data_IF_449808627704
#
_entry.id   IF_449808627704
#
_cell.length_a   1.000
_cell.length_b   1.000
_cell.length_c   1.000
_cell.angle_alpha   90.00
_cell.angle_beta   90.00
_cell.angle_gamma   90.00
#
_symmetry.space_group_name_H-M   'P 1'
#
loop_
_entity.id
_entity.type
_entity.pdbx_description
1 polymer ?
#
# COMPACT_ATOMS: atom_id res chain seq x y z
N UNK A 1 9.53 -3.53 -15.45
CA UNK A 1 8.89 -1.75 -15.54
C UNK A 1 9.21 -1.06 -14.20
N UNK A 2 10.04 -0.24 -14.31
CA UNK A 2 10.81 0.93 -12.50
C UNK A 2 9.22 0.95 -12.60
N UNK A 3 8.77 1.11 -10.87
CA UNK A 3 8.35 1.95 -10.33
C UNK A 3 8.58 3.46 -9.88
N UNK A 4 7.19 3.92 -10.43
CA UNK A 4 7.75 5.66 -9.92
C UNK A 4 6.66 6.20 -8.72
N UNK A 5 7.79 6.67 -7.44
CA UNK A 5 7.25 7.29 -6.60
C UNK A 5 6.98 8.83 -6.81
N UNK A 6 5.70 9.37 -6.06
CA UNK A 6 5.58 10.90 -6.28
C UNK A 6 5.01 11.05 -4.67
N UNK A 7 5.93 11.83 -3.80
CA UNK A 7 5.73 12.36 -2.68
C UNK A 7 4.53 13.80 -3.49
N UNK A 8 3.73 13.89 -3.41
CA UNK A 8 2.70 14.55 -3.91
C UNK A 8 2.15 15.75 -3.11
N UNK A 9 2.13 16.91 -3.70
CA UNK A 9 1.62 18.40 -3.33
C UNK A 9 0.09 18.56 -3.35
N UNK A 10 -0.04 17.83 -4.87
CA UNK A 10 -1.51 18.01 -4.92
C UNK A 10 -2.31 16.73 -5.75
N UNK A 11 -3.19 15.62 -4.70
CA UNK A 11 -3.06 14.40 -5.11
C UNK A 11 -3.78 14.71 -6.58
N UNK A 12 -4.93 15.58 -6.85
CA UNK A 12 -5.50 15.49 -8.25
C UNK A 12 -4.74 15.64 -9.48
N UNK A 13 -3.67 16.72 -9.23
CA UNK A 13 -2.98 17.06 -10.26
C UNK A 13 -1.95 15.97 -10.47
N UNK A 14 -1.49 15.07 -9.46
CA UNK A 14 -0.43 14.31 -9.84
C UNK A 14 -1.34 12.95 -10.41
N UNK A 15 -2.02 12.40 -9.65
CA UNK A 15 -3.14 11.43 -10.24
C UNK A 15 -4.09 11.16 -11.54
N UNK A 16 -3.79 12.74 -12.05
CA UNK A 16 -4.45 13.15 -13.11
C UNK A 16 -3.42 13.05 -14.19
N UNK A 17 -1.93 13.34 -14.08
CA UNK A 17 -1.22 13.29 -14.67
C UNK A 17 -0.98 11.23 -14.88
N UNK A 18 -0.70 11.13 -13.93
CA UNK A 18 -0.33 9.28 -13.98
C UNK A 18 -1.10 8.88 -14.50
N UNK A 19 -2.80 8.73 -14.27
CA UNK A 19 -3.65 8.36 -14.84
C UNK A 19 -3.47 8.75 -16.87
N UNK A 20 -2.91 9.79 -17.25
CA UNK A 20 -2.78 10.22 -18.35
C UNK A 20 -1.44 9.58 -18.90
N UNK A 21 -0.42 9.89 -18.45
CA UNK A 21 0.72 8.80 -18.44
C UNK A 21 0.72 7.60 -19.51
N UNK A 22 -0.39 6.80 -18.11
CA UNK A 22 -0.51 5.46 -18.60
C UNK A 22 -1.11 4.98 -18.96
N UNK A 23 -1.01 4.65 -20.16
CA UNK A 23 -1.80 3.96 -21.30
C UNK A 23 -3.08 2.53 -20.67
N UNK A 24 -4.19 3.21 -20.82
CA UNK A 24 -5.67 2.54 -20.61
C UNK A 24 -6.73 3.19 -21.24
N UNK A 25 -7.85 1.73 -21.82
CA UNK A 25 -8.96 1.80 -21.79
C UNK A 25 -10.16 2.02 -21.04
N UNK A 26 -9.68 1.97 -20.25
CA UNK A 26 -11.03 1.90 -18.89
C UNK A 26 -10.11 2.08 -17.35
N UNK A 27 -10.66 3.11 -16.39
CA UNK A 27 -10.44 2.85 -15.11
C UNK A 27 -11.09 2.00 -14.12
N UNK A 28 -10.44 1.38 -12.96
CA UNK A 28 -11.17 1.05 -11.94
C UNK A 28 -10.19 1.20 -10.67
N UNK A 29 -11.07 1.40 -9.71
CA UNK A 29 -10.50 2.11 -8.55
C UNK A 29 -10.91 1.23 -7.52
N UNK A 30 -9.71 0.29 -6.58
CA UNK A 30 -10.49 -0.44 -5.74
C UNK A 30 -9.87 0.17 -4.38
N UNK A 31 -11.14 0.09 -3.15
CA UNK A 31 -11.01 0.99 -1.72
C UNK A 31 -11.14 -0.35 -0.95
N UNK A 32 -11.06 -0.20 0.14
CA UNK A 32 -11.92 -0.81 1.14
C UNK A 32 -12.83 0.28 1.28
N UNK A 33 -13.68 -0.97 2.40
CA UNK A 33 -15.15 0.29 2.75
C UNK A 33 -15.12 1.69 3.32
N UNK A 34 -13.95 1.62 4.28
CA UNK A 34 -13.33 2.55 5.59
C UNK A 34 -12.97 3.79 4.29
N UNK A 35 -11.94 2.90 3.45
CA UNK A 35 -11.55 4.64 2.73
C UNK A 35 -12.09 4.93 1.49
N UNK A 36 -13.38 4.32 0.99
CA UNK A 36 -14.45 4.29 0.42
C UNK A 36 -14.97 5.78 1.03
N UNK A 37 -15.25 5.79 2.21
CA UNK A 37 -15.76 7.20 2.77
C UNK A 37 -14.83 7.57 3.06
N UNK A 38 -13.46 7.86 4.06
CA UNK A 38 -12.97 8.77 4.28
C UNK A 38 -11.83 9.38 3.03
N UNK A 39 -11.46 8.47 2.05
CA UNK A 39 -10.30 8.81 1.26
C UNK A 39 -10.64 9.27 -0.15
N UNK A 40 -11.75 8.53 -0.68
CA UNK A 40 -12.30 8.52 -2.10
C UNK A 40 -12.79 10.10 -2.49
N UNK A 41 -13.77 10.65 -1.50
CA UNK A 41 -14.22 11.83 -1.35
C UNK A 41 -12.96 12.90 -1.95
N UNK A 42 -11.51 12.91 -1.94
CA UNK A 42 -10.10 13.18 -2.09
C UNK A 42 -9.99 13.33 -3.59
N UNK A 43 -10.24 12.56 -4.28
CA UNK A 43 -10.39 12.25 -5.51
C UNK A 43 -10.92 11.73 -6.45
N UNK A 44 -12.46 11.81 -5.96
CA UNK A 44 -14.21 11.57 -6.80
C UNK A 44 -13.73 12.65 -7.74
N UNK A 45 -14.18 13.63 -7.86
CA UNK A 45 -14.07 14.66 -8.77
C UNK A 45 -13.09 13.96 -10.04
N UNK A 46 -12.00 14.06 -9.91
CA UNK A 46 -10.90 13.68 -11.22
C UNK A 46 -11.43 12.24 -11.19
N UNK A 47 -11.95 11.33 -10.82
CA UNK A 47 -11.87 9.83 -10.78
C UNK A 47 -13.36 9.62 -11.84
N UNK A 48 -14.16 10.49 -11.67
CA UNK A 48 -15.47 10.60 -12.24
C UNK A 48 -15.12 11.19 -13.73
N UNK A 49 -14.45 12.37 -13.77
CA UNK A 49 -13.97 12.51 -15.03
C UNK A 49 -13.13 11.34 -16.19
N UNK A 50 -12.36 10.59 -15.46
CA UNK A 50 -12.29 9.35 -16.07
C UNK A 50 -13.09 8.18 -16.44
N UNK A 51 -14.61 8.65 -15.90
CA UNK A 51 -15.74 7.07 -16.20
C UNK A 51 -14.87 5.90 -15.24
N UNK A 52 -14.03 6.54 -13.89
CA UNK A 52 -13.51 5.88 -13.20
C UNK A 52 -14.77 4.60 -12.46
N UNK A 53 -15.15 2.78 -12.50
CA UNK A 53 -15.97 2.35 -11.89
C UNK A 53 -15.36 1.65 -10.66
N UNK A 54 -16.16 1.86 -9.72
CA UNK A 54 -15.52 1.87 -8.00
C UNK A 54 -15.94 0.34 -7.79
N UNK A 55 -14.39 -0.22 -7.20
CA UNK A 55 -14.90 -1.67 -6.60
C UNK A 55 -14.30 -1.45 -5.07
N UNK A 56 -15.20 -1.92 -4.24
CA UNK A 56 -15.16 -2.15 -3.03
C UNK A 56 -15.16 -2.93 -2.26
N UNK A 57 -14.00 -3.60 -1.56
CA UNK A 57 -13.72 -4.87 -0.53
C UNK A 57 -13.94 -4.33 0.99
N UNK A 58 -13.76 -5.15 1.77
CA UNK A 58 -14.28 -5.30 3.40
C UNK A 58 -12.69 -5.00 3.62
N UNK A 59 -12.87 -3.60 4.59
CA UNK A 59 -11.73 -3.94 5.31
C UNK A 59 -10.84 -4.91 6.57
N UNK A 60 -9.88 -4.64 6.73
CA UNK A 60 -8.90 -5.42 7.77
C UNK A 60 -8.47 -6.82 6.76
N UNK A 61 -7.66 -7.22 7.30
CA UNK A 61 -6.46 -8.16 6.66
C UNK A 61 -6.49 -9.62 6.65
N UNK A 62 -7.77 -9.87 7.60
CA UNK A 62 -8.47 -10.80 7.45
C UNK A 62 -9.19 -11.08 6.43
N UNK A 63 -9.56 -10.13 5.39
CA UNK A 63 -9.86 -10.04 4.26
C UNK A 63 -9.24 -9.85 2.98
N UNK A 64 -7.95 -10.53 3.65
CA UNK A 64 -6.96 -10.28 2.59
C UNK A 64 -6.56 -11.53 1.73
N UNK A 65 -7.81 -12.29 1.41
CA UNK A 65 -7.76 -13.40 0.97
C UNK A 65 -8.09 -13.82 -0.31
N UNK A 66 -7.76 -15.17 -1.00
CA UNK A 66 -8.12 -16.05 -2.23
C UNK A 66 -9.72 -15.33 -2.74
N UNK A 67 -10.60 -15.50 -1.89
CA UNK A 67 -12.27 -15.37 -2.01
C UNK A 67 -12.53 -13.87 -2.27
N UNK A 68 -11.68 -12.62 -1.54
CA UNK A 68 -11.99 -11.51 -1.87
C UNK A 68 -11.09 -11.28 -3.32
N UNK A 69 -10.02 -11.77 -3.90
CA UNK A 69 -9.03 -11.56 -4.49
C UNK A 69 -9.72 -12.33 -5.72
N UNK A 70 -10.85 -12.96 -5.89
CA UNK A 70 -11.65 -13.48 -6.95
C UNK A 70 -12.47 -12.98 -6.79
N UNK A 71 -13.30 -12.38 -5.96
CA UNK A 71 -14.53 -11.24 -6.07
C UNK A 71 -14.19 -9.44 -6.91
N UNK A 72 -12.53 -9.02 -6.49
CA UNK A 72 -12.36 -8.11 -7.33
C UNK A 72 -11.98 -8.82 -8.67
N UNK A 73 -11.58 -9.44 -9.30
CA UNK A 73 -11.37 -10.21 -10.89
C UNK A 73 -12.79 -10.51 -11.24
N UNK A 74 -13.85 -10.62 -10.31
CA UNK A 74 -15.02 -10.70 -10.87
C UNK A 74 -15.81 -9.41 -11.48
N UNK A 75 -15.15 -8.70 -10.63
CA UNK A 75 -16.17 -7.21 -10.64
C UNK A 75 -15.57 -5.86 -11.76
N UNK A 76 -13.93 -6.71 -11.72
CA UNK A 76 -13.46 -6.27 -13.21
C UNK A 76 -13.62 -6.64 -14.68
N UNK A 77 -13.81 -8.02 -14.29
CA UNK A 77 -14.37 -8.86 -15.43
C UNK A 77 -15.64 -8.39 -15.84
N UNK A 78 -17.10 -8.13 -15.17
CA UNK A 78 -18.38 -7.80 -14.96
C UNK A 78 -18.02 -6.41 -15.93
N UNK A 79 -17.13 -5.56 -14.87
CA UNK A 79 -16.78 -4.08 -15.72
C UNK A 79 -16.21 -3.86 -16.86
N UNK A 80 -16.14 -4.91 -17.62
CA UNK A 80 -15.33 -5.20 -19.06
C UNK A 80 -14.10 -4.85 -19.12
N UNK A 81 -13.03 -4.93 -18.02
CA UNK A 81 -11.60 -4.78 -17.98
C UNK A 81 -11.20 -5.80 -19.03
N UNK A 82 -10.14 -4.90 -19.74
CA UNK A 82 -9.50 -5.32 -20.97
C UNK A 82 -7.90 -6.01 -20.39
N UNK A 83 -7.13 -6.44 -21.60
CA UNK A 83 -5.59 -6.39 -20.68
C UNK A 83 -4.95 -4.87 -20.94
N UNK A 84 -5.69 -3.62 -20.93
CA UNK A 84 -5.19 -2.54 -21.19
C UNK A 84 -5.63 -1.71 -20.35
N UNK A 85 -6.74 -2.28 -19.60
CA UNK A 85 -7.52 -1.75 -18.23
C UNK A 85 -6.18 -0.58 -16.83
N UNK A 86 -6.59 0.07 -16.25
CA UNK A 86 -5.97 0.72 -15.16
C UNK A 86 -6.75 0.23 -13.69
N UNK A 87 -6.02 -0.12 -13.04
CA UNK A 87 -6.36 0.01 -11.61
C UNK A 87 -5.69 0.95 -10.90
N UNK A 88 -6.36 1.65 -9.98
CA UNK A 88 -5.87 2.25 -9.04
C UNK A 88 -6.91 1.70 -7.45
N UNK A 89 -5.27 1.62 -6.81
CA UNK A 89 -5.14 0.94 -5.64
C UNK A 89 -5.30 2.03 -4.65
N UNK A 90 -6.17 2.25 -4.13
CA UNK A 90 -6.35 3.69 -2.78
C UNK A 90 -7.19 2.76 -2.00
N UNK A 91 -6.21 2.67 -1.14
CA UNK A 91 -6.35 2.47 0.36
C UNK A 91 -5.16 1.88 1.28
N UNK A 92 -5.05 1.41 2.55
CA UNK A 92 -4.01 0.73 3.10
C UNK A 92 -3.19 -0.76 2.70
N UNK A 93 -2.23 -0.99 3.48
CA UNK A 93 -1.13 -2.11 3.22
C UNK A 93 -2.21 -3.60 2.40
N UNK A 94 -3.47 -3.46 2.87
CA UNK A 94 -4.24 -4.68 2.73
C UNK A 94 -4.74 -4.24 0.66
N UNK A 95 -5.35 -3.23 0.32
CA UNK A 95 -5.51 -2.79 -0.47
C UNK A 95 -4.60 -2.59 -2.20
N UNK A 96 -3.77 -1.90 -1.24
CA UNK A 96 -2.23 -1.96 -2.38
C UNK A 96 -1.76 -3.57 -2.88
N UNK A 97 -1.48 -4.51 -1.50
CA UNK A 97 -1.41 -5.86 -1.51
C UNK A 97 -2.27 -6.76 -2.64
N UNK A 98 -2.97 -6.59 -2.40
CA UNK A 98 -4.26 -7.54 -3.02
C UNK A 98 -4.47 -7.08 -4.00
N UNK A 99 -4.50 -5.62 -4.36
CA UNK A 99 -4.89 -5.20 -5.79
C UNK A 99 -4.33 -4.68 -6.61
N UNK A 100 -2.76 -4.79 -6.25
CA UNK A 100 -1.37 -5.15 -6.93
C UNK A 100 -1.25 -6.83 -7.45
N UNK A 101 -1.90 -7.38 -6.73
CA UNK A 101 -1.90 -9.17 -7.21
C UNK A 101 -2.88 -9.38 -7.63
N UNK A 102 -4.21 -8.52 -7.67
CA UNK A 102 -5.07 -8.54 -8.78
C UNK A 102 -5.31 -8.41 -10.04
N UNK A 103 -4.23 -7.07 -9.92
CA UNK A 103 -3.87 -6.49 -11.63
C UNK A 103 -2.31 -6.81 -12.02
N UNK A 104 -1.97 -7.53 -11.42
CA UNK A 104 -0.75 -8.78 -11.71
C UNK A 104 -1.31 -9.76 -12.46
N UNK A 105 -2.35 -10.67 -11.83
CA UNK A 105 -2.57 -11.86 -11.72
C UNK A 105 -3.59 -11.52 -12.75
N UNK A 106 -4.73 -11.10 -13.30
CA UNK A 106 -5.72 -10.31 -14.55
C UNK A 106 -5.63 -10.55 -15.54
N UNK A 107 -5.83 -11.18 -16.03
CA UNK A 107 -5.53 -10.99 -18.11
C UNK A 107 -4.21 -11.13 -18.27
N UNK A 108 -3.47 -11.92 -17.20
CA UNK A 108 -2.04 -12.22 -16.99
C UNK A 108 -0.89 -10.53 -17.13
N UNK A 109 -1.42 -10.05 -16.08
CA UNK A 109 -1.13 -8.12 -15.85
C UNK A 109 -2.11 -7.34 -16.72
N UNK A 110 -2.30 -6.72 -16.02
CA UNK A 110 -2.91 -5.08 -16.37
C UNK A 110 -1.92 -3.68 -15.54
N UNK A 111 -2.10 -2.69 -15.91
CA UNK A 111 -1.51 -1.47 -14.97
C UNK A 111 -1.89 -1.60 -14.09
N UNK A 112 -1.54 -0.51 -12.93
CA UNK A 112 -2.19 -0.41 -11.79
C UNK A 112 -1.23 0.90 -11.24
N UNK A 113 -2.06 1.66 -10.86
CA UNK A 113 -1.38 3.27 -9.62
C UNK A 113 -1.84 2.34 -8.36
N UNK A 114 -1.11 2.93 -7.32
CA UNK A 114 -0.89 2.52 -5.84
C UNK A 114 -0.99 4.15 -4.98
N UNK A 115 -2.23 4.44 -4.21
CA UNK A 115 -2.49 5.64 -3.48
C UNK A 115 -2.12 5.04 -1.76
N UNK A 116 -1.50 4.99 -1.05
CA UNK A 116 -1.13 4.61 0.32
C UNK A 116 -2.10 5.57 0.85
N UNK A 117 -3.23 5.01 1.87
CA UNK A 117 -3.86 5.97 2.48
C UNK A 117 -3.60 5.59 4.10
N UNK A 118 -2.54 4.87 4.57
CA UNK A 118 -1.66 4.46 5.52
C UNK A 118 -0.63 4.93 5.47
N UNK A 119 0.05 5.47 6.77
CA UNK A 119 1.25 5.74 7.28
C UNK A 119 2.49 3.90 6.64
N UNK A 120 1.96 3.24 7.25
CA UNK A 120 2.34 2.36 7.10
C UNK A 120 2.72 1.45 5.40
N UNK A 121 1.15 1.46 4.83
CA UNK A 121 1.38 1.39 3.71
C UNK A 121 2.31 2.93 2.42
N UNK A 122 2.34 3.61 2.92
CA UNK A 122 2.81 4.69 2.61
C UNK A 122 4.63 4.55 2.33
N UNK A 123 5.09 4.10 3.84
CA UNK A 123 6.41 3.85 3.27
C UNK A 123 7.31 2.55 3.22
N UNK A 124 5.90 1.39 3.31
CA UNK A 124 6.22 0.07 2.89
C UNK A 124 5.49 -0.77 1.99
N UNK A 125 4.45 -0.61 2.62
CA UNK A 125 3.46 -2.36 1.87
C UNK A 125 3.62 -1.44 0.01
N UNK A 126 2.87 -0.21 -0.61
CA UNK A 126 2.76 0.22 -1.48
C UNK A 126 4.14 0.05 -2.53
N UNK A 127 5.78 0.09 -1.46
CA UNK A 127 6.72 0.34 -2.40
C UNK A 127 7.54 -0.45 -2.41
N UNK A 128 8.37 -1.21 -3.53
CA UNK A 128 9.13 -2.39 -3.64
C UNK A 128 8.36 -3.53 -4.44
N UNK A 129 7.16 -3.71 -4.73
CA UNK A 129 6.71 -4.31 -6.08
C UNK A 129 6.31 -5.72 -4.83
N UNK A 130 6.42 -6.02 -3.74
CA UNK A 130 5.80 -7.04 -3.10
C UNK A 130 4.00 -7.08 -3.06
N UNK A 131 3.19 -7.85 -4.26
CA UNK A 131 1.67 -8.12 -3.76
C UNK A 131 1.73 -9.32 -3.46
N UNK A 132 0.04 -9.32 -2.54
CA UNK A 132 0.10 -10.41 -2.65
C UNK A 132 -1.23 -11.22 -1.62
N UNK A 133 -1.91 -11.89 -1.17
CA UNK A 133 -2.73 -12.66 -0.36
C UNK A 133 -2.00 -13.37 0.91
N UNK A 134 -3.12 -13.18 2.26
CA UNK A 134 -2.89 -14.40 3.04
C UNK A 134 -3.38 -16.05 2.24
N UNK A 135 -2.76 -16.85 2.84
CA UNK A 135 -3.38 -18.10 2.31
C UNK A 135 -2.94 -19.27 3.58
N UNK A 136 -3.70 -19.88 3.57
CA UNK A 136 -3.88 -21.36 4.72
C UNK A 136 -3.34 -21.11 5.89
N UNK A 137 -4.12 -20.05 6.33
CA UNK A 137 -4.08 -19.04 7.89
C UNK A 137 -2.46 -18.44 7.90
N UNK A 138 -1.13 -18.39 6.98
CA UNK A 138 -0.28 -17.42 6.60
C UNK A 138 -0.46 -16.31 6.20
N UNK A 139 0.08 -15.42 6.54
CA UNK A 139 0.08 -13.69 6.13
C UNK A 139 0.89 -13.83 4.91
N UNK A 140 0.47 -13.29 4.14
CA UNK A 140 1.22 -12.80 2.64
C UNK A 140 1.91 -13.96 2.27
N UNK A 141 1.51 -15.17 2.06
CA UNK A 141 1.87 -16.70 1.74
C UNK A 141 1.99 -16.78 -0.42
N UNK A 142 0.93 -16.54 -0.31
CA UNK A 142 0.55 -16.17 -2.20
C UNK A 142 0.59 -15.22 -2.56
N UNK A 143 1.92 -14.51 -3.62
CA UNK A 143 1.77 -13.27 -4.44
C UNK A 143 2.77 -13.25 -5.37
N UNK A 144 2.74 -12.35 -5.78
CA UNK A 144 3.64 -11.75 -7.27
C UNK A 144 4.29 -10.65 -6.66
N UNK A 145 6.12 -10.43 -7.38
CA UNK A 145 6.57 -8.88 -7.65
C UNK A 145 6.00 -8.50 -9.02
N UNK A 146 5.48 -7.69 -8.37
CA UNK A 146 4.59 -7.09 -9.53
C UNK A 146 4.37 -5.04 -9.45
N UNK A 147 5.96 -4.42 -10.33
CA UNK A 147 5.36 -3.00 -9.71
C UNK A 147 3.93 -2.01 -10.02
N UNK A 148 4.07 -1.71 -9.13
CA UNK A 148 3.01 -0.25 -10.12
C UNK A 148 3.42 0.93 -11.19
N UNK A 149 2.85 1.29 -11.76
CA UNK A 149 3.36 2.40 -12.85
C UNK A 149 3.43 3.28 -11.80
N UNK A 150 2.85 3.95 -10.96
CA UNK A 150 2.80 4.84 -9.96
C UNK A 150 2.76 4.84 -8.55
N UNK A 151 3.39 5.08 -7.50
CA UNK A 151 2.66 4.91 -6.09
C UNK A 151 3.06 6.68 -5.91
N UNK A 152 1.87 7.09 -5.45
CA UNK A 152 1.27 8.63 -5.21
C UNK A 152 1.33 8.30 -3.68
N UNK A 153 1.85 9.04 -2.90
CA UNK A 153 1.91 9.78 -2.00
C UNK A 153 1.63 10.90 -1.29
N UNK A 154 0.78 11.03 -0.19
CA UNK A 154 0.20 12.56 -0.53
C UNK A 154 -0.51 12.35 1.63
N UNK A 155 0.25 12.89 2.67
CA UNK A 155 -0.16 12.61 3.73
C UNK A 155 -1.37 13.36 4.14
N UNK A 156 -2.20 14.13 3.09
CA UNK A 156 -3.85 14.10 3.90
C UNK A 156 -4.57 13.40 3.46
N UNK A 157 -4.27 11.89 3.45
CA UNK A 157 -4.69 11.01 3.51
C UNK A 157 -4.93 10.45 5.25
N UNK A 158 -3.90 11.19 5.64
CA UNK A 158 -3.60 10.20 7.41
C UNK A 158 -4.19 11.50 8.33
N UNK A 159 -5.37 12.79 7.84
CA UNK A 159 -6.16 12.88 8.56
C UNK A 159 -7.53 12.26 8.87
N UNK A 160 -7.74 11.17 8.72
CA UNK A 160 -8.86 10.06 9.05
C UNK A 160 -8.17 9.17 9.56
N UNK A 161 -6.80 8.85 9.49
CA UNK A 161 -6.46 7.94 9.94
C UNK A 161 -5.96 7.39 11.84
N UNK A 162 -6.55 6.16 12.30
CA UNK A 162 -5.97 6.60 13.90
C UNK A 162 -4.97 6.18 14.26
N UNK A 163 -4.96 6.97 15.58
CA UNK A 163 -3.52 6.82 16.10
C UNK A 163 -2.44 5.64 16.37
N UNK A 164 -3.51 4.04 16.58
CA UNK A 164 -2.74 3.09 16.37
C UNK A 164 -2.23 2.58 14.72
N UNK A 165 -3.02 2.95 13.99
CA UNK A 165 -2.03 2.71 12.67
C UNK A 165 -1.03 3.73 12.62
N UNK A 166 -1.33 4.65 12.90
CA UNK A 166 -0.69 5.85 12.59
C UNK A 166 0.81 5.20 13.34
N UNK A 167 0.82 5.15 15.00
CA UNK A 167 1.74 4.68 15.33
C UNK A 167 2.81 3.62 14.99
N UNK A 168 1.90 2.85 14.34
CA UNK A 168 1.97 1.22 13.44
C UNK A 168 3.23 1.90 12.50
N UNK A 169 2.56 2.53 11.47
CA UNK A 169 3.26 3.23 10.30
C UNK A 169 4.49 4.20 10.66
N UNK A 170 4.43 4.69 12.03
CA UNK A 170 5.86 5.36 12.46
C UNK A 170 6.96 4.38 12.76
N UNK A 171 6.43 3.01 13.96
CA UNK A 171 7.58 1.94 13.67
C UNK A 171 8.03 1.65 12.73
N UNK A 172 7.42 1.46 11.37
CA UNK A 172 8.36 1.44 10.42
C UNK A 172 9.27 2.43 9.79
N UNK A 173 9.26 3.72 10.10
CA UNK A 173 10.29 4.91 9.88
C UNK A 173 11.19 4.44 10.38
N UNK A 174 10.49 4.21 12.15
CA UNK A 174 11.85 4.36 13.05
C UNK A 174 13.42 3.17 12.71
N UNK A 175 12.30 2.18 12.68
CA UNK A 175 13.23 0.84 11.68
C UNK A 175 14.19 1.21 10.43
N UNK A 176 13.46 2.19 9.89
CA UNK A 176 14.18 2.69 8.68
C UNK A 176 15.12 3.93 9.30
N UNK A 177 15.62 3.84 10.12
CA UNK A 177 16.22 5.35 10.06
C UNK A 177 17.18 4.76 11.20
N UNK A 178 17.05 3.57 11.74
CA UNK A 178 17.77 3.10 12.53
C UNK A 178 18.74 2.17 11.68
N UNK A 179 18.12 1.95 10.17
CA UNK A 179 19.47 1.08 9.64
C UNK A 179 19.95 2.00 8.37
N UNK A 180 19.24 3.26 8.45
CA UNK A 180 20.07 4.08 7.41
C UNK A 180 21.15 5.05 8.55
N UNK A 181 21.04 5.57 8.88
CA UNK A 181 21.93 6.66 10.29
C UNK A 181 21.58 7.38 10.92
N UNK A 182 22.27 7.70 12.21
CA UNK A 182 22.36 8.16 13.23
C UNK A 182 21.46 9.60 13.06
N UNK A 183 21.60 10.71 12.22
CA UNK A 183 20.81 12.00 12.06
C UNK A 183 19.79 11.62 11.49
N UNK A 184 19.28 10.41 10.92
CA UNK A 184 17.53 9.86 10.61
C UNK A 184 17.09 9.39 11.95
N UNK A 185 18.25 8.67 12.72
CA UNK A 185 17.02 8.26 13.95
C UNK A 185 16.79 9.46 14.95
N UNK A 186 18.04 10.56 15.06
CA UNK A 186 17.72 11.63 16.19
C UNK A 186 16.30 12.30 15.52
N UNK A 187 16.22 12.25 14.16
CA UNK A 187 15.07 13.57 13.78
C UNK A 187 13.62 12.58 14.16
N UNK A 188 14.15 10.92 14.29
CA UNK A 188 12.85 10.30 14.10
C UNK A 188 12.50 10.61 15.56
N UNK A 189 13.43 10.16 16.56
CA UNK A 189 13.17 9.95 17.92
C UNK A 189 12.59 10.96 18.42
N UNK A 190 12.48 11.64 18.17
CA UNK A 190 12.43 14.02 18.73
C UNK A 190 11.00 14.34 17.91
N UNK A 191 10.62 13.70 17.07
CA UNK A 191 9.45 13.60 16.54
C UNK A 191 7.77 13.38 17.34
N UNK A 192 7.37 14.25 17.60
CA UNK A 192 6.07 13.93 18.11
C UNK A 192 4.76 13.53 16.86
N UNK A 193 4.18 11.99 16.59
CA UNK A 193 3.87 11.39 15.78
C UNK A 193 2.08 11.50 16.17
N UNK A 194 2.26 12.21 17.80
CA UNK A 194 0.89 12.04 17.83
C UNK A 194 -0.24 13.11 18.01
N UNK A 195 0.93 14.11 17.65
CA UNK A 195 0.46 15.46 16.78
C UNK A 195 1.57 16.18 15.81
N UNK A 196 1.08 15.24 15.08
CA UNK A 196 2.64 15.28 13.48
C UNK A 196 1.90 16.70 12.76
N UNK A 197 3.03 17.54 12.91
CA UNK A 197 2.85 18.55 11.63
C UNK A 197 2.81 17.49 10.14
N UNK A 198 2.41 17.74 9.45
CA UNK A 198 1.72 17.20 8.02
C UNK A 198 2.93 17.46 7.01
N UNK A 199 3.30 18.66 7.05
CA UNK A 199 4.37 18.90 6.24
C UNK A 199 5.67 18.43 6.36
N UNK A 200 5.89 18.45 7.81
CA UNK A 200 7.17 17.90 8.25
C UNK A 200 6.87 16.56 7.95
N UNK A 201 6.13 15.94 8.53
CA UNK A 201 5.62 13.95 8.72
C UNK A 201 6.19 13.45 6.85
N UNK A 202 5.61 14.43 5.69
CA UNK A 202 5.44 14.04 4.46
C UNK A 202 6.95 14.34 4.26
N UNK A 203 7.87 15.34 4.36
CA UNK A 203 9.32 15.37 4.21
C UNK A 203 10.07 13.74 4.99
N UNK A 204 9.80 13.52 5.75
CA UNK A 204 10.03 12.41 6.92
C UNK A 204 9.75 10.88 5.92
N UNK A 205 8.60 10.94 5.39
CA UNK A 205 8.17 9.76 4.78
C UNK A 205 8.85 9.99 3.18
N UNK A 206 9.28 10.78 2.66
CA UNK A 206 10.08 10.57 1.46
C UNK A 206 11.45 10.22 1.90
N UNK A 207 11.76 10.93 3.11
CA UNK A 207 13.35 10.44 3.70
C UNK A 207 13.56 8.40 3.67
N UNK A 208 12.19 8.63 4.47
CA UNK A 208 11.65 6.82 4.85
C UNK A 208 11.90 6.24 3.74
N UNK A 209 10.90 6.53 2.37
CA UNK A 209 10.78 5.51 1.50
C UNK A 209 11.97 5.83 0.35
N UNK A 210 12.77 6.40 0.66
CA UNK A 210 14.39 6.67 -0.49
C UNK A 210 14.97 5.37 0.45
N UNK A 211 15.33 5.38 1.36
CA UNK A 211 15.91 4.11 2.69
C UNK A 211 15.32 3.00 1.72
N UNK A 212 13.99 2.74 1.82
CA UNK A 212 13.55 1.62 1.22
C UNK A 212 13.89 1.79 -0.41
N UNK A 213 13.68 2.25 -0.98
CA UNK A 213 14.29 2.34 -2.32
C UNK A 213 15.09 1.72 -2.81
N UNK A 214 16.74 2.38 -1.97
CA UNK A 214 17.56 2.30 -2.11
C UNK A 214 18.21 0.18 -1.66
N UNK A 215 17.24 0.15 -1.00
CA UNK A 215 17.54 -1.25 -0.24
C UNK A 215 17.13 -2.49 -1.74
N UNK A 216 15.93 -1.96 -1.81
CA UNK A 216 15.14 -2.59 -3.03
C UNK A 216 15.85 -2.56 -4.38
N UNK A 217 16.18 -1.24 -4.72
CA UNK A 217 17.28 -1.34 -6.14
C UNK A 217 18.42 -2.45 -5.46
N UNK A 218 19.03 -2.39 -4.58
CA UNK A 218 20.43 -3.47 -4.45
C UNK A 218 19.68 -4.52 -5.04
N UNK A 219 18.62 -5.41 -3.88
CA UNK A 219 18.28 -6.74 -3.81
C UNK A 219 16.58 -6.71 -3.86
N UNK A 220 16.09 -6.50 -5.46
CA UNK A 220 15.11 -6.86 -5.81
C UNK A 220 14.29 -8.09 -5.14
N UNK A 221 14.83 -9.31 -5.50
CA UNK A 221 14.30 -10.67 -4.44
C UNK A 221 14.66 -10.64 -3.22
N UNK A 222 14.98 -10.15 -2.48
CA UNK A 222 15.55 -10.50 -0.65
C UNK A 222 16.79 -11.45 -0.80
N UNK A 223 17.83 -11.52 -1.51
CA UNK A 223 18.35 -12.73 -1.43
C UNK A 223 19.24 -12.06 -0.16
N UNK A 224 19.76 -11.03 0.36
CA UNK A 224 20.53 -10.69 0.73
C UNK A 224 20.18 -9.14 1.90
N UNK A 225 20.60 -7.82 1.35
CA UNK A 225 20.64 -6.75 2.48
C UNK A 225 19.21 -6.12 2.28
N UNK A 226 18.42 -6.40 1.68
CA UNK A 226 16.72 -6.23 1.53
C UNK A 226 15.89 -7.14 3.53
N UNK A 227 16.63 -8.17 3.70
CA UNK A 227 16.47 -8.72 4.90
C UNK A 227 16.66 -7.48 5.98
N UNK A 228 17.32 -6.67 5.96
CA UNK A 228 17.01 -5.56 6.96
C UNK A 228 16.16 -4.95 6.92
N UNK A 229 15.23 -4.97 5.79
CA UNK A 229 13.62 -4.64 5.98
C UNK A 229 13.12 -5.15 7.26
N UNK A 230 13.24 -6.43 7.73
CA UNK A 230 12.50 -7.36 8.30
C UNK A 230 13.16 -7.29 9.70
N UNK A 231 14.17 -5.96 9.68
CA UNK A 231 14.57 -6.17 11.39
C UNK A 231 13.57 -5.74 12.14
N UNK A 232 13.76 -6.47 13.34
CA UNK A 232 12.30 -6.56 14.37
C UNK A 232 11.38 -7.53 14.16
N UNK A 233 10.78 -7.89 13.21
CA UNK A 233 9.41 -8.50 12.60
C UNK A 233 9.65 -10.20 13.30
N UNK A 234 10.48 -10.56 13.65
CA UNK A 234 10.41 -12.06 13.79
C UNK A 234 9.98 -12.00 15.49
N UNK A 235 9.86 -10.65 16.29
CA UNK A 235 9.91 -10.59 17.66
C UNK A 235 8.39 -9.87 17.56
N UNK A 236 8.21 -9.19 16.44
CA UNK A 236 6.88 -8.12 16.08
C UNK A 236 5.53 -8.97 16.21
N UNK A 237 5.91 -10.35 15.16
CA UNK A 237 4.99 -11.13 14.43
C UNK A 237 4.75 -12.13 15.71
N UNK A 238 5.95 -12.94 16.73
CA UNK A 238 5.24 -13.61 17.86
C UNK A 238 4.66 -12.62 19.10
N UNK A 239 4.69 -11.25 19.14
CA UNK A 239 3.80 -10.53 20.07
C UNK A 239 2.23 -10.11 19.42
N UNK A 240 2.20 -10.57 17.79
CA UNK A 240 1.27 -10.10 17.39
C UNK A 240 0.17 -11.25 17.79
N UNK A 241 0.95 -12.44 17.21
CA UNK A 241 0.26 -13.82 17.36
C UNK A 241 -0.03 -14.19 19.22
N UNK A 242 0.49 -14.24 19.82
CA UNK A 242 0.27 -13.65 21.08
C UNK A 242 -0.74 -13.07 21.62
N UNK A 243 -1.13 -11.57 21.18
CA UNK A 243 -1.57 -11.07 21.84
C UNK A 243 -3.08 -10.98 21.00
N UNK A 244 -3.83 -11.38 19.82
CA UNK A 244 -4.67 -12.00 19.34
C UNK A 244 -5.47 -13.12 20.04
N UNK A 245 -6.52 -12.65 20.53
CA UNK A 245 -7.26 -14.09 20.98
C UNK A 245 -6.98 -15.07 20.09
N UNK A 246 -6.65 -16.21 20.03
CA UNK A 246 -6.34 -17.21 19.25
C UNK A 246 -8.00 -17.88 19.10
N UNK A 247 -8.38 -17.68 18.52
CA UNK A 247 -10.00 -18.55 18.07
C UNK A 247 -9.29 -19.92 17.86
N UNK A 248 -9.04 -21.01 19.03
CA UNK A 248 -8.44 -22.19 18.63
C UNK A 248 -10.12 -22.66 18.23
N UNK A 249 -10.95 -22.95 17.71
CA UNK A 249 -11.64 -23.50 17.01
C UNK A 249 -11.35 -23.95 15.63
N UNK A 250 -10.34 -25.22 15.61
CA UNK A 250 -10.23 -26.19 14.13
C UNK A 250 -9.44 -26.90 14.65
N UNK A 251 -8.83 -27.88 15.54
CA UNK A 251 -8.02 -29.06 15.72
C UNK A 251 -8.93 -29.86 16.60
N UNK A 252 -9.43 -30.69 15.38
CA UNK A 252 -9.93 -31.85 15.58
C UNK A 252 -10.00 -32.84 14.14
#
# INVERSE_FOLDING_TARGET
MQQRVIISQDIEHDLAQAITETEHDRVFVLTDDITQECCLPKVAVLLTKHNATTITIRHDDTNKTLATLADVWTALQRGGATRHSLLVNLGGGMVTDLGGFAAATFKRGINFINIPTTLLAMVDAAVGGKTGINFGGLKNEVGAFANARYVIVNTCFLDTLDTANLCSGYAEMLKHSLISNAQMWAEHVNFDILQPDLAELQRMVAASIAVKEHIVADDPHEHGIRKALNFGHTIGHALEEFSMPVSYTHLT
#
